data_IF_609264752751
#
_entry.id   IF_609264752751
#
_cell.length_a   1.000
_cell.length_b   1.000
_cell.length_c   1.000
_cell.angle_alpha   90.00
_cell.angle_beta   90.00
_cell.angle_gamma   90.00
#
_symmetry.space_group_name_H-M   'P 1'
#
loop_
_entity.id
_entity.type
_entity.pdbx_description
1 polymer ?
#
# COMPACT_ATOMS: atom_id res chain seq x y z
N UNK A 1 12.54 -13.87 5.53
CA UNK A 1 11.82 -12.87 6.30
C UNK A 1 12.63 -12.91 7.79
N UNK A 2 12.70 -11.08 8.08
CA UNK A 2 13.33 -10.66 9.20
C UNK A 2 12.36 -11.08 10.06
N UNK A 3 13.47 -11.05 11.72
CA UNK A 3 13.02 -11.10 12.74
C UNK A 3 12.71 -10.20 13.26
N UNK A 4 11.62 -10.00 14.12
CA UNK A 4 11.71 -8.80 15.14
C UNK A 4 12.60 -8.26 15.85
N UNK A 5 13.80 -8.80 16.22
CA UNK A 5 14.71 -8.45 17.04
C UNK A 5 16.01 -7.64 15.28
N UNK A 6 15.94 -8.65 14.48
CA UNK A 6 16.27 -7.68 13.33
C UNK A 6 15.90 -6.49 12.63
N UNK A 7 14.71 -6.62 12.94
CA UNK A 7 13.73 -5.15 12.43
C UNK A 7 14.20 -4.36 13.52
N UNK A 8 14.13 -4.51 14.85
CA UNK A 8 14.66 -3.30 15.93
C UNK A 8 15.42 -3.16 15.73
N UNK A 9 16.88 -3.79 15.69
CA UNK A 9 17.90 -3.77 15.64
C UNK A 9 18.70 -2.53 14.30
N UNK A 10 17.79 -2.73 13.36
CA UNK A 10 18.06 -1.92 12.14
C UNK A 10 17.06 -0.22 12.25
N UNK A 11 16.00 -0.28 12.93
CA UNK A 11 15.26 0.63 13.08
C UNK A 11 16.13 1.80 13.97
N UNK A 12 16.95 0.94 15.46
CA UNK A 12 17.35 1.78 15.90
C UNK A 12 18.57 2.00 15.38
N UNK A 13 19.36 1.70 14.72
CA UNK A 13 20.27 1.92 14.11
C UNK A 13 20.59 3.00 12.80
N UNK A 14 18.96 3.13 11.82
CA UNK A 14 18.71 4.35 11.02
C UNK A 14 18.33 5.52 12.04
N UNK A 15 17.46 5.32 13.06
CA UNK A 15 17.29 6.53 13.42
C UNK A 15 18.44 7.14 14.20
N UNK A 16 19.64 6.00 15.23
CA UNK A 16 20.87 6.82 15.56
C UNK A 16 21.80 7.49 13.85
N UNK A 17 21.42 7.08 13.29
CA UNK A 17 22.18 7.82 12.22
C UNK A 17 21.55 9.13 11.31
N UNK A 18 20.07 9.06 11.51
CA UNK A 18 19.61 9.80 10.49
C UNK A 18 18.37 10.69 11.65
N UNK A 19 18.69 10.69 12.57
CA UNK A 19 17.32 11.06 13.53
C UNK A 19 15.86 10.60 13.53
N UNK A 20 14.81 11.24 13.77
CA UNK A 20 13.76 10.40 13.92
C UNK A 20 12.37 11.03 12.70
N UNK A 21 13.42 10.33 11.23
CA UNK A 21 12.51 10.92 10.27
C UNK A 21 12.18 9.44 9.28
N UNK A 22 12.24 8.68 10.11
CA UNK A 22 12.07 7.22 9.45
C UNK A 22 10.47 6.42 10.33
N UNK A 23 9.87 6.13 9.29
CA UNK A 23 8.38 5.46 9.51
C UNK A 23 8.70 4.11 9.20
N UNK A 24 8.93 3.24 10.17
CA UNK A 24 8.62 1.22 9.68
C UNK A 24 7.77 0.98 9.48
N UNK A 25 7.25 0.43 8.19
CA UNK A 25 6.66 0.21 7.14
C UNK A 25 6.75 -1.62 7.73
N UNK A 26 5.17 -2.77 8.28
CA UNK A 26 5.10 -3.60 8.50
C UNK A 26 4.57 -4.31 7.41
N UNK A 27 4.51 -5.79 7.17
CA UNK A 27 3.49 -6.14 6.23
C UNK A 27 3.53 -7.95 5.88
N UNK A 28 3.10 -8.71 6.18
CA UNK A 28 3.26 -10.69 5.79
C UNK A 28 3.57 -10.45 4.44
N UNK A 29 3.73 -10.33 3.50
CA UNK A 29 3.78 -10.83 1.95
C UNK A 29 2.58 -11.58 1.56
N UNK A 30 2.75 -11.98 0.59
CA UNK A 30 1.36 -12.57 0.13
C UNK A 30 1.96 -14.54 -0.12
N UNK A 31 0.45 -15.13 0.00
CA UNK A 31 0.25 -16.63 0.18
C UNK A 31 1.65 -17.48 -1.32
N UNK A 32 1.49 -16.94 -2.38
CA UNK A 32 2.01 -17.63 -3.18
C UNK A 32 3.76 -17.37 -3.21
N UNK A 33 4.40 -15.66 -2.62
CA UNK A 33 5.27 -15.84 -2.11
C UNK A 33 6.34 -16.11 -1.29
N UNK A 34 5.11 -16.46 -0.28
CA UNK A 34 6.18 -16.82 1.38
C UNK A 34 6.20 -18.56 1.14
N UNK A 35 5.11 -19.15 0.29
CA UNK A 35 4.69 -20.33 0.16
C UNK A 35 5.30 -21.38 -0.57
N UNK A 36 6.06 -20.72 -1.83
CA UNK A 36 6.80 -20.95 -2.92
C UNK A 36 7.84 -21.61 -2.74
N UNK A 37 8.67 -20.45 -1.02
CA UNK A 37 9.57 -21.22 -0.59
C UNK A 37 9.57 -22.49 0.34
N UNK A 38 8.83 -22.03 1.12
CA UNK A 38 8.34 -22.89 2.36
C UNK A 38 6.21 -23.16 2.75
N UNK A 39 6.29 -24.36 2.34
CA UNK A 39 4.73 -24.39 1.81
C UNK A 39 4.20 -24.25 3.35
N UNK A 40 2.84 -23.67 3.23
CA UNK A 40 2.25 -23.63 4.00
C UNK A 40 2.74 -22.74 5.51
N UNK A 41 3.44 -22.20 5.13
CA UNK A 41 4.00 -21.17 5.99
C UNK A 41 3.13 -19.64 5.91
N UNK A 42 2.05 -19.28 4.98
CA UNK A 42 1.56 -17.87 5.03
C UNK A 42 0.35 -18.64 5.71
N UNK A 43 0.06 -18.97 6.97
CA UNK A 43 -0.89 -19.19 7.78
C UNK A 43 -1.68 -17.84 8.78
N UNK A 44 -2.55 -17.56 9.10
CA UNK A 44 -3.71 -16.30 9.36
C UNK A 44 -2.62 -15.44 9.59
N UNK A 45 -2.63 -14.38 8.61
CA UNK A 45 -1.92 -13.59 8.55
C UNK A 45 -2.00 -12.14 9.37
N UNK A 46 -3.24 -12.21 9.80
CA UNK A 46 -3.73 -11.52 10.96
C UNK A 46 -2.76 -11.88 12.36
N UNK A 47 -2.76 -13.05 12.84
CA UNK A 47 -2.47 -13.48 14.33
C UNK A 47 -0.70 -13.58 13.88
N UNK A 48 -0.55 -13.66 12.49
CA UNK A 48 1.25 -13.69 12.40
C UNK A 48 1.40 -12.24 12.55
N UNK A 49 0.91 -11.32 11.94
CA UNK A 49 1.68 -9.73 11.84
C UNK A 49 1.26 -8.97 14.00
N UNK A 50 0.18 -9.78 14.34
CA UNK A 50 -0.10 -9.38 15.50
C UNK A 50 1.14 -10.33 16.87
N UNK A 51 1.82 -11.16 16.39
CA UNK A 51 2.54 -12.37 17.02
C UNK A 51 4.14 -11.43 16.76
N UNK A 52 4.30 -10.97 15.63
CA UNK A 52 5.31 -10.03 15.10
C UNK A 52 5.37 -9.23 15.66
N UNK A 53 4.53 -7.98 16.10
CA UNK A 53 4.40 -6.63 16.60
C UNK A 53 4.78 -7.30 18.55
N UNK A 54 4.51 -8.31 19.06
CA UNK A 54 4.63 -8.60 20.30
C UNK A 54 5.99 -8.88 20.22
N UNK A 55 6.51 -9.78 19.30
CA UNK A 55 7.72 -9.69 19.17
C UNK A 55 9.16 -8.44 19.13
N UNK A 56 8.52 -7.78 18.49
CA UNK A 56 9.16 -5.95 18.29
C UNK A 56 9.00 -5.73 19.83
N UNK A 57 8.05 -5.08 20.53
CA UNK A 57 7.45 -5.11 21.62
C UNK A 57 8.70 -5.60 23.00
N UNK A 58 8.99 -6.60 22.96
CA UNK A 58 9.55 -7.75 23.83
C UNK A 58 11.02 -7.02 23.03
N UNK A 59 11.96 -6.91 22.15
CA UNK A 59 12.95 -6.25 21.84
C UNK A 59 13.51 -5.50 23.19
N UNK A 60 14.82 -5.60 23.70
CA UNK A 60 14.98 -4.44 24.51
C UNK A 60 15.40 -2.78 23.96
N UNK A 61 15.29 -2.95 22.71
CA UNK A 61 15.00 -1.27 21.62
C UNK A 61 14.11 -1.25 20.88
N UNK A 62 12.53 -1.77 21.48
CA UNK A 62 11.42 -1.64 20.82
C UNK A 62 11.13 -0.42 19.87
N UNK A 63 10.72 -0.25 18.71
CA UNK A 63 9.95 0.35 17.76
C UNK A 63 8.54 0.65 18.35
N UNK A 64 8.84 2.06 18.32
CA UNK A 64 7.96 3.27 19.34
C UNK A 64 6.42 2.85 18.35
N UNK A 65 5.29 2.83 18.99
CA UNK A 65 3.71 2.55 18.10
C UNK A 65 3.54 3.50 17.22
N UNK A 66 4.01 4.37 17.34
CA UNK A 66 4.07 5.72 16.72
C UNK A 66 4.52 6.05 16.02
N UNK A 67 5.32 5.10 15.44
CA UNK A 67 6.59 4.95 14.08
C UNK A 67 6.50 4.11 13.52
N UNK A 68 5.04 2.88 13.69
CA UNK A 68 5.22 1.53 12.85
C UNK A 68 3.68 1.94 12.20
N UNK A 69 4.02 1.79 10.74
CA UNK A 69 2.88 1.72 9.91
C UNK A 69 2.66 0.24 9.30
N UNK A 70 1.63 -0.33 9.54
CA UNK A 70 0.99 -1.94 8.83
C UNK A 70 0.71 -1.40 7.58
N UNK A 71 1.11 -2.58 6.66
CA UNK A 71 -0.19 -2.69 5.91
C UNK A 71 -0.95 -3.27 5.69
N UNK A 72 -2.17 -2.56 5.62
CA UNK A 72 -3.27 -2.70 5.94
C UNK A 72 -4.71 -2.80 5.09
N UNK A 73 -5.13 -3.43 4.52
CA UNK A 73 -6.26 -3.88 3.58
C UNK A 73 -7.63 -3.95 3.51
N UNK A 74 -7.62 -5.01 4.73
CA UNK A 74 -8.90 -5.13 5.13
C UNK A 74 -9.50 -4.68 6.38
N UNK A 75 -10.81 -5.34 6.71
CA UNK A 75 -11.02 -4.55 8.44
C UNK A 75 -10.55 -4.94 9.74
N UNK A 76 -10.24 -6.41 9.43
CA UNK A 76 -9.63 -6.51 10.68
C UNK A 76 -8.26 -6.56 10.94
N UNK A 77 -7.46 -5.83 9.83
CA UNK A 77 -5.71 -5.55 9.62
C UNK A 77 -6.00 -3.87 10.17
N UNK A 78 -6.60 -3.40 9.51
CA UNK A 78 -7.17 -2.06 10.09
C UNK A 78 -7.25 -1.51 11.34
N UNK A 79 -8.10 -2.60 11.81
CA UNK A 79 -8.19 -2.49 13.18
C UNK A 79 -7.43 -2.57 13.87
N UNK A 80 -6.15 -4.18 13.99
CA UNK A 80 -5.21 -4.36 14.35
C UNK A 80 -4.21 -2.71 14.33
N UNK A 81 -4.22 -2.05 12.89
CA UNK A 81 -3.22 -0.82 13.08
C UNK A 81 -3.66 0.04 13.63
N UNK A 82 -5.14 0.22 13.78
CA UNK A 82 -5.48 1.41 15.03
C UNK A 82 -4.72 1.21 16.43
N UNK A 83 -4.81 -0.61 16.71
CA UNK A 83 -4.69 -0.42 18.21
C UNK A 83 -3.17 -0.36 18.69
N UNK A 84 -2.01 -0.80 17.28
CA UNK A 84 -0.85 -1.57 17.94
C UNK A 84 0.33 -0.95 16.75
N UNK A 85 -0.27 0.25 15.67
CA UNK A 85 0.76 0.99 15.03
C UNK A 85 0.24 2.59 14.90
N UNK A 86 1.22 2.98 14.40
CA UNK A 86 0.98 4.69 14.19
C UNK A 86 0.11 5.16 13.09
N UNK A 87 0.00 4.35 12.07
CA UNK A 87 -0.81 4.31 10.81
C UNK A 87 -0.56 2.50 10.16
N UNK A 88 -1.45 3.18 9.25
CA UNK A 88 -2.05 2.17 7.91
C UNK A 88 -1.68 2.66 6.57
N UNK A 89 -1.29 1.70 5.65
CA UNK A 89 -0.75 1.83 4.13
C UNK A 89 -1.16 0.89 3.59
N UNK A 90 -2.71 1.10 3.35
CA UNK A 90 -3.68 0.11 2.28
C UNK A 90 -2.77 0.82 1.10
N UNK A 91 -2.75 -0.31 0.21
CA UNK A 91 -2.12 -0.61 -1.30
C UNK A 91 -3.44 -1.17 -2.50
N UNK A 92 -2.89 -0.67 -3.78
CA UNK A 92 -4.10 -1.45 -4.45
C UNK A 92 -5.65 -0.77 -4.29
N UNK A 93 -6.12 0.73 -3.68
CA UNK A 93 -6.92 0.91 -3.30
C UNK A 93 -7.59 2.28 -4.45
N UNK A 94 -9.11 2.35 -3.93
CA UNK A 94 -9.90 3.31 -4.37
C UNK A 94 -9.78 4.74 -3.11
N UNK A 95 -10.36 6.02 -3.49
CA UNK A 95 -10.80 7.01 -2.23
C UNK A 95 -12.06 6.55 -1.76
N UNK A 96 -12.84 5.80 -2.25
CA UNK A 96 -13.97 4.92 -1.73
C UNK A 96 -13.54 4.09 -0.55
N UNK A 97 -12.30 3.42 -0.86
CA UNK A 97 -11.58 2.38 0.41
C UNK A 97 -11.15 3.32 1.47
N UNK A 98 -10.35 4.28 0.81
CA UNK A 98 -9.91 5.27 1.76
C UNK A 98 -10.41 5.79 3.03
N UNK A 99 -12.36 5.97 2.08
CA UNK A 99 -12.75 6.85 3.21
C UNK A 99 -13.19 5.29 4.35
N UNK A 100 -13.56 4.24 3.99
CA UNK A 100 -13.97 3.18 4.85
C UNK A 100 -12.65 2.77 5.16
N UNK A 101 -11.27 3.07 5.36
CA UNK A 101 -10.34 2.79 6.05
C UNK A 101 -10.30 4.00 7.10
N UNK A 102 -10.52 4.80 7.00
CA UNK A 102 -10.68 5.97 7.65
C UNK A 102 -11.50 5.88 8.98
N UNK A 103 -12.83 5.06 8.00
CA UNK A 103 -13.56 5.26 9.60
C UNK A 103 -13.22 3.91 10.31
N UNK A 104 -12.33 3.09 9.98
CA UNK A 104 -12.14 1.80 10.26
C UNK A 104 -10.76 1.99 11.18
N UNK A 105 -9.87 2.45 10.61
CA UNK A 105 -8.91 3.27 11.61
C UNK A 105 -9.16 4.32 13.11
N UNK A 106 -9.75 5.30 13.04
CA UNK A 106 -10.55 6.50 13.72
C UNK A 106 -9.71 7.51 13.24
N UNK A 107 -9.23 8.69 14.20
CA UNK A 107 -8.54 9.81 13.45
C UNK A 107 -7.22 9.95 13.99
N UNK A 108 -6.74 9.00 14.91
CA UNK A 108 -5.48 9.42 15.35
C UNK A 108 -4.21 8.42 14.50
N UNK A 109 -4.61 7.69 14.33
CA UNK A 109 -3.73 7.28 13.55
C UNK A 109 -2.97 7.56 11.73
N UNK A 110 -2.43 7.56 11.48
CA UNK A 110 -2.08 7.86 10.16
C UNK A 110 -2.66 7.03 8.66
N UNK A 111 -2.95 7.38 7.80
CA UNK A 111 -3.88 7.01 6.90
C UNK A 111 -3.01 7.27 5.50
N UNK A 112 -2.62 5.96 4.93
CA UNK A 112 -1.33 6.84 3.88
C UNK A 112 -1.29 5.78 2.78
N UNK A 113 -2.64 5.74 2.19
CA UNK A 113 -2.70 5.05 0.77
C UNK A 113 -1.51 4.92 0.06
N UNK A 114 -1.13 4.00 -1.08
CA UNK A 114 -0.70 4.25 -2.06
C UNK A 114 -1.61 4.79 -3.40
N UNK A 115 -1.25 5.15 -4.16
CA UNK A 115 -1.86 5.53 -5.38
C UNK A 115 -0.81 5.49 -6.40
N UNK A 116 -1.25 4.21 -7.52
CA UNK A 116 -0.12 4.14 -8.85
C UNK A 116 -0.76 5.32 -10.05
N UNK A 117 0.38 5.59 -10.36
CA UNK A 117 0.45 6.17 -11.75
C UNK A 117 0.46 6.60 -13.03
N UNK A 118 0.17 6.80 -14.14
CA UNK A 118 0.99 6.54 -15.21
C UNK A 118 0.53 8.25 -15.42
N UNK A 119 1.74 8.85 -16.29
CA UNK A 119 2.01 10.21 -16.95
C UNK A 119 2.21 10.30 -18.38
N UNK A 120 0.73 9.70 -18.83
CA UNK A 120 0.51 10.40 -20.41
C UNK A 120 -1.12 10.42 -20.62
N UNK A 121 -1.34 11.06 -21.61
CA UNK A 121 -2.41 11.49 -21.43
C UNK A 121 -3.15 10.44 -22.87
N UNK A 122 -2.54 9.63 -23.46
CA UNK A 122 -2.88 8.57 -24.50
C UNK A 122 -3.77 7.34 -23.75
N UNK A 123 -4.46 6.88 -23.66
CA UNK A 123 -5.64 5.94 -22.90
C UNK A 123 -4.87 4.59 -23.31
N UNK A 124 -4.57 4.64 -24.69
CA UNK A 124 -4.06 3.16 -25.01
C UNK A 124 -2.66 2.60 -24.90
N UNK A 125 -2.15 3.67 -24.18
CA UNK A 125 -0.69 3.78 -24.08
C UNK A 125 -0.79 3.80 -22.20
N UNK A 126 -1.81 4.13 -21.81
CA UNK A 126 -1.56 4.03 -20.20
C UNK A 126 -2.44 2.46 -19.98
N UNK A 127 -3.31 2.03 -21.03
CA UNK A 127 -3.59 0.42 -20.51
C UNK A 127 -2.33 -0.46 -21.14
N UNK A 128 -1.94 0.04 -22.20
CA UNK A 128 -1.08 -0.87 -22.41
C UNK A 128 0.45 -0.91 -21.14
N UNK A 129 0.69 0.23 -20.48
CA UNK A 129 1.73 0.26 -19.58
C UNK A 129 0.89 -0.64 -18.32
N UNK A 130 -0.39 -0.12 -17.93
CA UNK A 130 -0.73 -0.55 -16.41
C UNK A 130 -1.16 -2.43 -16.66
N UNK A 131 -1.92 -2.36 -17.62
CA UNK A 131 -2.73 -3.62 -17.64
C UNK A 131 -2.15 -4.89 -17.06
N UNK A 132 -0.93 -5.53 -17.73
CA UNK A 132 -0.60 -6.20 -17.04
C UNK A 132 0.11 -6.68 -15.84
N UNK A 133 0.32 -5.33 -15.53
CA UNK A 133 0.97 -4.57 -14.15
C UNK A 133 -0.23 -5.15 -13.17
N UNK A 134 -1.44 -4.33 -13.45
CA UNK A 134 -2.45 -4.55 -12.27
C UNK A 134 -2.96 -6.15 -12.72
N UNK A 135 -3.15 -7.02 -13.48
CA UNK A 135 -3.38 -8.32 -14.04
C UNK A 135 -2.39 -9.08 -12.55
N UNK A 136 -1.14 -8.63 -12.71
CA UNK A 136 -0.28 -9.65 -11.63
C UNK A 136 -0.93 -9.28 -10.17
N UNK A 137 -1.13 -8.31 -10.08
CA UNK A 137 -1.57 -7.67 -8.76
C UNK A 137 -3.05 -8.70 -7.96
N UNK A 138 -4.01 -8.69 -9.60
CA UNK A 138 -5.13 -9.03 -9.47
C UNK A 138 -5.19 -10.92 -8.93
N UNK A 139 -4.25 -11.38 -9.37
CA UNK A 139 -3.92 -13.26 -9.28
C UNK A 139 -3.31 -12.82 -7.52
N UNK A 140 -3.43 -12.01 -6.67
CA UNK A 140 -3.11 -12.14 -5.56
C UNK A 140 -4.49 -11.90 -4.94
N UNK A 141 -5.02 -13.00 -3.83
CA UNK A 141 -6.24 -13.56 -2.98
C UNK A 141 -6.94 -11.85 -2.42
N UNK A 142 -5.72 -11.37 -1.91
CA UNK A 142 -6.05 -10.15 -1.14
C UNK A 142 -6.63 -9.11 -1.64
N UNK A 143 -5.61 -8.43 -2.47
CA UNK A 143 -6.49 -8.11 -3.67
C UNK A 143 -7.44 -8.14 -4.10
N UNK A 144 -7.37 -8.94 -5.09
CA UNK A 144 -8.79 -9.54 -5.78
C UNK A 144 -10.18 -9.40 -4.94
N UNK A 145 -9.90 -9.89 -3.35
CA UNK A 145 -11.10 -9.74 -2.59
C UNK A 145 -11.71 -8.57 -2.04
N UNK A 146 -10.57 -8.00 -1.64
CA UNK A 146 -11.01 -6.63 -1.79
C UNK A 146 -11.57 -5.54 -2.38
N UNK A 147 -11.13 -6.14 -3.88
CA UNK A 147 -11.97 -5.43 -5.09
C UNK A 147 -13.29 -5.66 -4.87
N UNK A 148 -13.25 -7.04 -5.01
CA UNK A 148 -14.95 -7.66 -5.08
C UNK A 148 -15.97 -6.82 -4.06
N UNK A 149 -15.44 -6.58 -2.20
CA UNK A 149 -15.74 -6.21 -1.43
C UNK A 149 -16.15 -4.65 -1.88
N UNK A 150 -15.72 -4.02 -2.61
CA UNK A 150 -15.47 -2.91 -3.09
C UNK A 150 -16.44 -2.36 -3.99
N UNK A 151 -16.96 -3.59 -4.56
CA UNK A 151 -18.62 -3.58 -5.40
C UNK A 151 -17.79 -4.11 -7.05
N UNK A 152 -16.46 -4.50 -7.56
CA UNK A 152 -16.30 -4.97 -8.72
C UNK A 152 -17.00 -5.92 -8.93
N UNK A 153 -16.89 -6.25 -10.20
CA UNK A 153 -17.10 -7.99 -10.42
C UNK A 153 -16.31 -9.15 -10.79
N UNK A 154 -16.47 -9.81 -10.52
CA UNK A 154 -15.43 -10.96 -10.81
C UNK A 154 -15.23 -10.95 -12.26
N UNK A 155 -15.67 -10.43 -13.65
CA UNK A 155 -15.39 -10.35 -14.42
C UNK A 155 -14.98 -9.22 -15.32
N UNK A 156 -14.87 -8.06 -13.93
CA UNK A 156 -14.55 -6.76 -14.28
C UNK A 156 -12.38 -7.07 -13.42
N UNK A 157 -12.44 -7.99 -12.66
CA UNK A 157 -11.40 -8.55 -12.35
C UNK A 157 -10.40 -9.39 -13.57
N UNK A 158 -11.26 -10.50 -13.94
CA UNK A 158 -10.67 -11.36 -15.00
C UNK A 158 -10.33 -10.40 -16.26
N UNK A 159 -10.80 -9.38 -16.60
CA UNK A 159 -10.46 -8.53 -18.20
C UNK A 159 -9.91 -7.62 -17.97
N UNK A 160 -9.47 -6.60 -16.42
CA UNK A 160 -9.36 -6.04 -15.97
C UNK A 160 -9.80 -4.98 -16.78
N UNK A 161 -11.18 -4.66 -16.96
CA UNK A 161 -12.12 -3.35 -17.05
C UNK A 161 -11.63 -2.19 -17.04
N UNK A 162 -12.04 -0.88 -18.37
CA UNK A 162 -11.76 0.04 -17.69
C UNK A 162 -12.32 0.70 -16.51
N UNK A 163 -13.17 0.45 -16.14
CA UNK A 163 -13.97 0.70 -14.92
C UNK A 163 -13.03 0.69 -13.45
N UNK A 164 -12.30 -1.08 -13.84
CA UNK A 164 -11.46 -1.50 -12.84
C UNK A 164 -10.12 -0.64 -12.79
N UNK A 165 -9.48 -0.19 -14.20
CA UNK A 165 -8.04 0.14 -14.82
C UNK A 165 -8.78 1.72 -13.97
N UNK A 166 -8.90 2.67 -14.35
CA UNK A 166 -9.61 3.95 -14.44
C UNK A 166 -9.71 4.25 -12.67
N UNK A 167 -10.16 3.17 -11.92
CA UNK A 167 -10.73 3.70 -10.36
C UNK A 167 -9.38 2.99 -9.87
N UNK A 168 -8.52 1.99 -10.07
CA UNK A 168 -7.06 1.92 -9.19
C UNK A 168 -6.08 2.75 -10.31
N UNK A 169 -5.70 3.31 -11.39
CA UNK A 169 -5.01 3.64 -11.56
C UNK A 169 -4.97 5.28 -11.98
N UNK A 170 -4.57 6.35 -11.90
CA UNK A 170 -4.68 7.45 -11.98
C UNK A 170 -3.85 7.53 -13.25
N UNK A 171 -4.25 8.24 -14.58
CA UNK A 171 -3.69 8.25 -15.56
C UNK A 171 -3.84 9.85 -16.25
N UNK A 172 -2.94 10.31 -17.08
CA UNK A 172 -3.48 11.51 -17.71
C UNK A 172 -2.13 12.34 -17.29
N UNK A 173 -2.03 13.55 -17.45
CA UNK A 173 -1.29 14.94 -17.25
C UNK A 173 -0.98 15.01 -15.71
N UNK A 174 -0.09 15.73 -14.95
CA UNK A 174 0.25 15.92 -13.30
C UNK A 174 -1.30 16.80 -12.88
N UNK A 175 -2.29 16.95 -13.59
CA UNK A 175 -3.69 17.79 -13.12
C UNK A 175 -4.33 16.53 -12.55
N UNK A 176 -4.48 15.86 -13.51
CA UNK A 176 -5.26 14.38 -13.89
C UNK A 176 -4.92 13.85 -12.42
N UNK A 177 -3.50 13.61 -12.08
CA UNK A 177 -2.71 12.32 -11.20
C UNK A 177 -2.99 13.38 -9.54
N UNK A 178 -2.75 15.03 -9.26
CA UNK A 178 -3.11 15.64 -8.41
C UNK A 178 -5.00 15.33 -8.60
N UNK A 179 -5.91 15.60 -8.81
CA UNK A 179 -7.04 15.08 -8.82
C UNK A 179 -7.51 14.11 -7.98
N UNK A 180 -6.59 13.12 -8.47
CA UNK A 180 -7.00 11.42 -7.50
C UNK A 180 -6.27 11.30 -6.28
N UNK A 181 -5.28 12.83 -6.54
CA UNK A 181 -4.87 12.55 -4.97
C UNK A 181 -5.33 13.18 -3.90
N UNK A 182 -6.07 14.37 -4.47
CA UNK A 182 -6.89 15.32 -3.25
C UNK A 182 -8.29 14.25 -3.26
N UNK A 183 -8.77 13.36 -4.16
CA UNK A 183 -10.19 12.41 -3.68
C UNK A 183 -9.33 11.84 -2.28
N UNK A 184 -8.30 11.25 -2.53
CA UNK A 184 -7.90 10.25 -1.37
C UNK A 184 -7.59 10.78 -0.14
N UNK A 185 -7.51 12.58 -0.09
CA UNK A 185 -7.12 13.18 1.21
C UNK A 185 -8.56 14.22 1.21
N UNK A 186 -9.39 14.01 0.44
CA UNK A 186 -10.83 14.22 0.82
C UNK A 186 -11.45 13.35 1.35
N UNK A 187 -11.09 12.00 1.03
CA UNK A 187 -11.56 10.66 1.53
C UNK A 187 -10.63 10.34 3.48
N UNK A 188 -9.74 10.98 3.69
CA UNK A 188 -9.40 11.40 5.13
C UNK A 188 -8.16 10.55 4.72
N UNK A 189 -7.25 10.21 3.67
CA UNK A 189 -5.85 10.19 3.84
C UNK A 189 -5.41 11.54 4.39
N UNK A 190 -4.17 10.98 5.05
CA UNK A 190 -3.32 12.35 5.88
C UNK A 190 -2.14 12.18 4.97
N UNK A 191 -1.71 11.56 3.91
CA UNK A 191 -0.61 11.40 2.96
C UNK A 191 -0.63 10.20 1.71
N UNK A 192 -0.74 11.01 0.59
CA UNK A 192 -0.56 9.88 -0.45
C UNK A 192 0.59 9.40 -1.06
N UNK A 193 1.11 7.96 -1.04
CA UNK A 193 2.18 7.79 -1.49
C UNK A 193 1.72 6.87 -3.00
N UNK A 194 2.72 8.04 -3.97
CA UNK A 194 2.97 7.71 -5.46
C UNK A 194 3.83 6.98 -5.98
N UNK A 195 2.93 5.98 -6.43
CA UNK A 195 4.07 5.09 -7.46
C UNK A 195 3.73 4.91 -9.07
N UNK A 196 4.96 5.84 -9.32
CA UNK A 196 4.80 6.34 -11.21
C UNK A 196 5.21 5.00 -11.75
N UNK A 197 4.55 4.33 -12.71
CA UNK A 197 4.51 3.03 -13.34
C UNK A 197 5.23 4.39 -15.00
N UNK A 198 5.79 3.63 -15.93
CA UNK A 198 6.45 3.78 -17.14
C UNK A 198 6.40 2.50 -18.02
N UNK A 199 6.51 3.06 -19.21
CA UNK A 199 6.70 1.89 -20.65
C UNK A 199 7.76 1.19 -20.79
N UNK A 200 8.78 1.42 -19.88
CA UNK A 200 10.08 0.41 -19.38
C UNK A 200 10.10 0.38 -17.35
N UNK A 201 9.52 -1.06 -17.02
CA UNK A 201 9.25 -1.78 -15.93
C UNK A 201 10.80 -1.21 -15.27
N UNK A 202 11.92 -1.66 -15.99
CA UNK A 202 13.11 -1.58 -15.33
C UNK A 202 13.83 -0.23 -15.05
N UNK A 203 13.28 0.55 -15.91
CA UNK A 203 13.21 2.06 -16.03
C UNK A 203 13.57 2.78 -14.43
N UNK A 204 14.45 3.65 -13.86
CA UNK A 204 14.08 4.58 -12.38
C UNK A 204 12.84 5.13 -13.32
N UNK A 205 11.57 5.70 -12.90
CA UNK A 205 10.77 6.55 -13.05
C UNK A 205 11.35 8.19 -12.18
N UNK A 206 12.55 8.40 -12.42
CA UNK A 206 12.82 9.81 -12.24
C UNK A 206 12.63 11.25 -12.84
N UNK A 207 12.35 10.84 -14.25
CA UNK A 207 11.61 12.10 -14.58
C UNK A 207 9.85 12.49 -14.40
N UNK A 208 9.13 11.51 -13.89
CA UNK A 208 8.14 11.03 -13.58
C UNK A 208 7.86 11.80 -11.90
N UNK A 209 8.75 11.23 -11.40
CA UNK A 209 8.60 11.71 -10.24
C UNK A 209 9.50 12.88 -10.04
N UNK A 210 10.19 14.03 -10.97
CA UNK A 210 10.81 15.07 -10.58
C UNK A 210 9.05 16.17 -11.42
N UNK A 211 8.28 15.74 -12.27
CA UNK A 211 7.18 16.28 -12.66
C UNK A 211 6.29 16.17 -11.45
N UNK A 212 6.02 15.00 -11.01
CA UNK A 212 5.08 14.95 -9.96
C UNK A 212 5.56 15.54 -8.65
N UNK A 213 6.74 16.01 -8.49
CA UNK A 213 6.87 16.69 -6.92
C UNK A 213 6.83 18.42 -7.28
N UNK A 214 6.58 18.50 -8.41
CA UNK A 214 6.36 20.07 -8.62
C UNK A 214 4.98 20.39 -8.74
N UNK A 215 3.91 19.53 -8.97
CA UNK A 215 2.57 19.28 -8.74
C UNK A 215 2.20 19.17 -7.89
N UNK A 216 2.85 18.40 -6.02
CA UNK A 216 2.49 18.58 -5.26
C UNK A 216 1.95 19.58 -4.27
#
# INVERSE_FOLDING_TARGET
MHTPEDVAASYARLTAAHGDRFLLGIGVSHAPLIDADNPGRYRKPLAATASFLDGIDATDQPVPVDRRVLAALGPKMLSLAAQRAGGAHPYLVTPDHTHRARAALGDGPLLLPEQTVILTDDADEARKIGKDWLSAYLALPNYANNLLRSGFSADDLAQVSDRLFDAIIAWGDEEAIMRRVSEHVAAGADHVCLQALSADPTAFPRDQWRRLAVAA
#
